data_IF_562526276131
#
_entry.id   IF_562526276131
#
_cell.length_a   1.000
_cell.length_b   1.000
_cell.length_c   1.000
_cell.angle_alpha   90.00
_cell.angle_beta   90.00
_cell.angle_gamma   90.00
#
_symmetry.space_group_name_H-M   'P 1'
#
loop_
_entity.id
_entity.type
_entity.pdbx_description
1 polymer ?
#
# COMPACT_ATOMS: atom_id res chain seq x y z
N UNK A 1 55.44 -22.73 -3.34
CA UNK A 1 54.21 -22.60 -2.51
C UNK A 1 53.68 -21.18 -2.39
N UNK A 2 52.86 -20.55 -3.82
CA UNK A 2 51.95 -19.56 -3.38
C UNK A 2 50.55 -19.95 -3.32
N UNK A 3 49.87 -19.41 -2.26
CA UNK A 3 48.24 -20.20 -2.21
C UNK A 3 48.01 -18.21 -3.33
N UNK A 4 46.95 -18.57 -4.09
CA UNK A 4 46.33 -17.51 -4.46
C UNK A 4 44.72 -17.54 -3.70
N UNK A 5 44.54 -16.03 -2.94
CA UNK A 5 43.13 -16.31 -2.78
C UNK A 5 42.36 -15.68 -3.55
N UNK A 6 40.99 -16.32 -3.93
CA UNK A 6 39.90 -15.81 -4.88
C UNK A 6 39.44 -15.07 -4.06
N UNK A 7 38.86 -13.52 -4.11
CA UNK A 7 38.16 -12.94 -3.85
C UNK A 7 36.62 -13.38 -4.64
N UNK A 8 35.83 -14.30 -4.39
CA UNK A 8 34.43 -14.36 -4.97
C UNK A 8 33.50 -12.71 -5.01
N UNK A 9 33.86 -12.08 -5.70
CA UNK A 9 32.37 -10.97 -6.04
C UNK A 9 30.99 -11.60 -6.38
N UNK A 10 30.05 -11.61 -5.80
CA UNK A 10 29.19 -11.53 -5.76
C UNK A 10 28.12 -10.89 -7.00
N UNK A 11 28.43 -11.36 -8.30
CA UNK A 11 27.42 -10.38 -9.29
C UNK A 11 26.06 -10.75 -8.87
N UNK A 12 25.33 -9.89 -8.99
CA UNK A 12 23.54 -9.86 -9.00
C UNK A 12 23.52 -9.49 -10.54
N UNK A 13 22.47 -10.24 -10.86
CA UNK A 13 22.09 -10.34 -12.52
C UNK A 13 22.03 -11.05 -13.19
N UNK A 14 20.89 -12.21 -13.09
CA UNK A 14 20.44 -12.66 -14.33
C UNK A 14 19.40 -13.36 -13.92
N UNK A 15 18.03 -13.32 -13.55
CA UNK A 15 17.16 -14.69 -13.39
C UNK A 15 16.71 -15.08 -14.63
N UNK A 16 17.72 -16.28 -15.42
CA UNK A 16 16.93 -17.14 -16.01
C UNK A 16 15.43 -17.18 -15.77
N UNK A 17 14.90 -16.72 -16.79
CA UNK A 17 13.51 -16.80 -16.96
C UNK A 17 12.97 -18.20 -17.67
N UNK A 18 12.97 -19.45 -16.87
CA UNK A 18 13.13 -21.29 -17.85
C UNK A 18 12.04 -20.79 -18.56
N UNK A 19 12.09 -20.72 -20.34
CA UNK A 19 11.12 -20.81 -21.47
C UNK A 19 9.85 -21.73 -20.31
N UNK A 20 8.92 -21.74 -20.03
CA UNK A 20 8.13 -22.61 -19.85
C UNK A 20 7.25 -22.79 -18.37
N UNK A 21 7.72 -21.70 -17.29
CA UNK A 21 7.18 -21.10 -16.33
C UNK A 21 5.74 -19.99 -16.90
N UNK A 22 4.42 -21.04 -16.39
CA UNK A 22 3.18 -20.17 -16.17
C UNK A 22 3.43 -19.22 -15.23
N UNK A 23 3.13 -17.91 -15.05
CA UNK A 23 3.44 -17.28 -14.08
C UNK A 23 1.79 -17.10 -13.09
N UNK A 24 1.02 -17.31 -14.20
CA UNK A 24 -0.45 -17.74 -13.48
C UNK A 24 -0.35 -19.01 -12.15
N UNK A 25 0.49 -19.92 -13.01
CA UNK A 25 0.72 -21.42 -12.04
C UNK A 25 1.53 -20.73 -10.89
N UNK A 26 2.53 -20.16 -11.11
CA UNK A 26 3.63 -20.03 -10.08
C UNK A 26 2.78 -19.03 -8.86
N UNK A 27 1.95 -17.81 -9.18
CA UNK A 27 1.07 -18.06 -8.32
C UNK A 27 0.14 -17.73 -7.41
N UNK A 28 -0.94 -19.38 -7.99
CA UNK A 28 -1.38 -20.17 -7.76
C UNK A 28 -0.70 -20.95 -6.37
N UNK A 29 0.22 -21.96 -7.21
CA UNK A 29 1.13 -22.27 -6.54
C UNK A 29 1.88 -21.92 -5.05
N UNK A 30 1.87 -20.51 -5.04
CA UNK A 30 2.23 -19.66 -3.84
C UNK A 30 1.34 -18.89 -2.81
N UNK A 31 -0.15 -18.86 -3.45
CA UNK A 31 -1.26 -18.89 -2.46
C UNK A 31 -1.52 -20.02 -1.63
N UNK A 32 -1.45 -21.31 -2.74
CA UNK A 32 -1.96 -22.19 -2.00
C UNK A 32 -0.57 -22.62 -0.90
N UNK A 33 0.42 -22.68 -1.13
CA UNK A 33 1.57 -22.41 0.24
C UNK A 33 1.51 -21.68 1.07
N UNK A 34 1.18 -20.32 0.97
CA UNK A 34 0.59 -19.60 1.74
C UNK A 34 -0.80 -19.33 3.17
N UNK A 35 -1.79 -20.84 1.95
CA UNK A 35 -2.52 -21.02 3.33
C UNK A 35 -2.05 -21.83 4.09
N UNK A 36 -1.01 -22.89 3.47
CA UNK A 36 -0.17 -23.92 4.33
C UNK A 36 0.54 -23.51 5.31
N UNK A 37 1.38 -22.59 5.78
CA UNK A 37 2.24 -21.86 6.26
C UNK A 37 1.67 -21.00 7.40
N UNK A 38 2.19 -21.18 8.45
CA UNK A 38 2.37 -20.36 9.57
C UNK A 38 2.03 -19.02 9.68
N UNK A 39 1.10 -18.56 10.74
CA UNK A 39 0.18 -16.98 11.06
C UNK A 39 -1.51 -16.98 10.21
N UNK A 40 -2.13 -18.15 9.84
CA UNK A 40 -3.73 -18.37 9.71
C UNK A 40 -3.56 -18.26 8.58
N UNK A 41 -2.51 -18.22 7.42
CA UNK A 41 -3.19 -18.41 6.17
C UNK A 41 -3.93 -16.55 5.38
N UNK A 42 -4.51 -16.42 4.35
CA UNK A 42 -5.16 -15.36 3.84
C UNK A 42 -6.29 -15.33 5.08
N UNK A 43 -6.38 -13.84 4.87
CA UNK A 43 -7.96 -13.47 5.65
C UNK A 43 -8.99 -14.14 4.94
N UNK A 44 -10.35 -14.76 6.17
CA UNK A 44 -11.22 -14.97 5.25
C UNK A 44 -12.27 -14.64 5.54
N UNK A 45 -12.86 -13.70 6.99
CA UNK A 45 -13.85 -13.62 7.65
C UNK A 45 -14.92 -12.39 6.65
N UNK A 46 -15.76 -12.66 6.60
CA UNK A 46 -16.54 -11.52 6.16
C UNK A 46 -17.06 -10.66 7.07
N UNK A 47 -16.85 -9.59 6.23
CA UNK A 47 -17.40 -8.25 7.07
C UNK A 47 -18.47 -7.20 6.62
N UNK A 48 -18.74 -6.41 7.24
CA UNK A 48 -19.55 -5.41 6.85
C UNK A 48 -21.47 -5.94 6.76
N UNK A 49 -22.46 -5.84 5.85
CA UNK A 49 -23.33 -6.30 5.28
C UNK A 49 -23.29 -7.72 4.54
N UNK A 50 -21.85 -8.06 4.58
CA UNK A 50 -21.88 -9.34 3.49
C UNK A 50 -22.13 -10.43 4.55
N UNK A 51 -21.93 -10.05 5.83
CA UNK A 51 -21.83 -10.97 7.11
C UNK A 51 -23.74 -12.15 6.81
N UNK A 52 -24.86 -10.62 6.99
CA UNK A 52 -25.98 -11.52 7.21
C UNK A 52 -26.64 -12.18 5.33
N UNK A 53 -26.28 -11.34 4.28
CA UNK A 53 -26.74 -11.37 2.91
C UNK A 53 -26.51 -13.14 2.65
N UNK A 54 -27.64 -13.21 1.94
CA UNK A 54 -27.34 -14.59 1.20
C UNK A 54 -27.25 -14.23 0.03
N UNK A 55 -26.41 -15.53 -0.54
CA UNK A 55 -26.06 -15.77 -2.20
C UNK A 55 -26.79 -14.84 -3.18
N UNK A 56 -28.33 -15.24 -2.80
CA UNK A 56 -29.35 -14.30 -4.01
C UNK A 56 -29.66 -13.24 -3.61
N UNK A 57 -29.11 -12.56 -2.36
CA UNK A 57 -28.99 -10.87 -1.88
C UNK A 57 -28.04 -10.12 -2.27
N UNK A 58 -27.09 -10.73 -3.45
CA UNK A 58 -25.89 -10.31 -3.54
C UNK A 58 -26.18 -9.17 -4.90
N UNK A 59 -25.48 -8.50 -4.46
CA UNK A 59 -25.58 -7.34 -6.19
C UNK A 59 -24.26 -8.25 -6.52
N UNK A 60 -24.10 -8.29 -7.92
CA UNK A 60 -22.82 -8.43 -9.06
C UNK A 60 -21.35 -8.10 -8.16
N UNK A 61 -21.64 -6.60 -7.38
CA UNK A 61 -20.31 -5.92 -6.89
C UNK A 61 -19.63 -6.58 -5.23
N UNK A 62 -21.15 -6.94 -4.47
CA UNK A 62 -21.56 -7.41 -3.28
C UNK A 62 -20.53 -8.77 -3.78
N UNK A 63 -21.31 -9.66 -4.31
CA UNK A 63 -21.02 -11.51 -4.97
C UNK A 63 -18.90 -10.95 -5.58
N UNK A 64 -18.72 -9.93 -5.98
CA UNK A 64 -16.96 -10.43 -6.55
C UNK A 64 -16.15 -9.14 -5.15
N UNK A 65 -17.18 -8.61 -4.57
CA UNK A 65 -16.39 -8.28 -3.13
C UNK A 65 -16.04 -9.33 -2.50
N UNK A 66 -17.21 -10.40 -2.27
CA UNK A 66 -17.42 -11.38 -1.10
C UNK A 66 -16.39 -12.38 -1.84
N UNK A 67 -15.96 -12.94 -3.12
CA UNK A 67 -15.29 -13.66 -3.52
C UNK A 67 -13.58 -13.09 -3.10
N UNK A 68 -13.71 -11.88 -3.64
CA UNK A 68 -12.23 -11.22 -3.04
C UNK A 68 -11.96 -11.70 -1.14
N UNK A 69 -12.74 -11.23 -0.68
CA UNK A 69 -13.02 -11.42 1.23
C UNK A 69 -12.31 -12.66 1.66
N UNK A 70 -12.76 -14.06 0.90
CA UNK A 70 -12.53 -15.27 0.90
C UNK A 70 -11.60 -15.71 0.31
N UNK A 71 -10.96 -14.94 -0.35
CA UNK A 71 -9.70 -15.33 -1.67
C UNK A 71 -9.96 -16.21 -2.77
N UNK A 72 -11.66 -16.23 -3.11
CA UNK A 72 -11.83 -17.48 -4.12
C UNK A 72 -11.38 -16.37 -5.17
N UNK A 73 -11.29 -14.97 -5.45
CA UNK A 73 -11.22 -14.37 -6.48
C UNK A 73 -9.98 -12.92 -6.06
N UNK A 74 -8.78 -12.59 -7.09
CA UNK A 74 -8.30 -12.12 -6.79
C UNK A 74 -8.74 -9.91 -6.50
N UNK A 75 -7.51 -9.64 -5.33
CA UNK A 75 -8.10 -8.26 -5.03
C UNK A 75 -6.97 -7.56 -6.18
N UNK A 76 -6.25 -8.06 -7.38
CA UNK A 76 -6.12 -7.43 -8.26
C UNK A 76 -6.77 -7.53 -9.36
N UNK A 77 -6.53 -6.51 -9.88
CA UNK A 77 -7.31 -6.18 -11.48
C UNK A 77 -6.41 -5.45 -12.51
N UNK A 78 -5.31 -6.14 -13.57
CA UNK A 78 -4.56 -5.66 -13.95
C UNK A 78 -5.19 -5.37 -15.62
N UNK A 79 -6.38 -5.64 -16.37
CA UNK A 79 -6.67 -6.07 -17.19
C UNK A 79 -7.84 -4.82 -18.36
N UNK A 80 -8.37 -4.11 -16.38
CA UNK A 80 -9.77 -3.18 -16.90
C UNK A 80 -8.98 -1.96 -16.93
N UNK A 81 -9.70 -1.07 -18.19
CA UNK A 81 -9.10 0.11 -18.17
C UNK A 81 -10.40 0.69 -18.63
N UNK A 82 -10.57 2.31 -18.49
CA UNK A 82 -11.35 3.09 -19.58
C UNK A 82 -10.29 3.41 -20.69
N UNK A 83 -11.00 2.96 -22.28
CA UNK A 83 -10.82 3.82 -23.46
C UNK A 83 -10.43 5.30 -22.90
N UNK A 84 -9.03 5.56 -23.44
CA UNK A 84 -9.29 6.95 -23.19
C UNK A 84 -10.40 8.32 -24.59
N UNK A 85 -10.28 7.48 -25.21
CA UNK A 85 -11.18 7.80 -26.70
C UNK A 85 -12.82 7.72 -26.33
N UNK A 86 -13.01 6.85 -25.64
CA UNK A 86 -14.73 7.14 -24.88
C UNK A 86 -14.92 7.43 -24.21
N UNK A 87 -13.94 8.26 -22.84
CA UNK A 87 -14.26 8.64 -22.11
C UNK A 87 -14.93 9.89 -21.89
N UNK A 88 -16.34 9.80 -21.83
CA UNK A 88 -17.07 10.76 -21.53
C UNK A 88 -16.39 12.32 -20.88
N UNK A 89 -17.08 13.54 -22.06
CA UNK A 89 -16.56 15.03 -21.31
C UNK A 89 -17.04 14.91 -19.46
N UNK A 90 -15.69 15.59 -19.03
CA UNK A 90 -16.58 15.74 -17.39
C UNK A 90 -17.25 16.90 -17.23
N UNK A 91 -18.45 16.38 -16.67
CA UNK A 91 -19.69 17.27 -16.46
C UNK A 91 -20.57 17.24 -17.72
N UNK A 92 -20.34 16.36 -18.20
CA UNK A 92 -21.39 16.05 -19.72
C UNK A 92 -22.24 14.76 -18.77
N UNK A 93 -23.56 15.28 -19.46
CA UNK A 93 -25.01 13.89 -18.91
C UNK A 93 -24.43 12.27 -19.45
N UNK A 94 -23.62 11.91 -20.07
CA UNK A 94 -23.17 10.54 -20.57
C UNK A 94 -21.61 10.21 -18.81
N UNK A 95 -21.18 11.60 -18.59
CA UNK A 95 -20.40 11.06 -17.59
C UNK A 95 -21.03 11.07 -16.61
N UNK A 96 -22.01 11.57 -16.31
CA UNK A 96 -22.78 11.64 -14.62
C UNK A 96 -23.77 10.38 -15.21
N UNK A 97 -23.87 9.44 -15.65
CA UNK A 97 -24.79 8.38 -16.06
C UNK A 97 -23.92 7.12 -15.84
N UNK A 98 -22.39 7.68 -15.79
CA UNK A 98 -21.55 6.30 -15.71
C UNK A 98 -21.11 6.75 -13.93
N UNK A 99 -21.18 6.12 -13.37
CA UNK A 99 -21.07 5.81 -12.05
C UNK A 99 -18.97 5.79 -11.32
N UNK A 100 -18.37 5.59 -11.59
CA UNK A 100 -16.92 5.59 -12.63
C UNK A 100 -16.21 6.49 -13.17
N UNK A 101 -16.81 7.13 -14.14
CA UNK A 101 -16.45 8.36 -15.05
C UNK A 101 -15.60 9.65 -14.34
N UNK A 102 -16.14 9.89 -12.84
CA UNK A 102 -15.80 11.13 -12.49
C UNK A 102 -14.28 10.81 -12.05
N UNK A 103 -13.94 9.59 -11.43
CA UNK A 103 -13.10 8.78 -10.76
C UNK A 103 -12.42 8.92 -11.98
N UNK A 104 -12.29 8.63 -13.01
CA UNK A 104 -11.44 8.59 -13.91
C UNK A 104 -10.77 9.63 -13.93
N UNK A 105 -11.01 11.12 -14.16
CA UNK A 105 -10.48 12.20 -14.03
C UNK A 105 -9.97 12.26 -13.21
N UNK A 106 -10.03 12.28 -11.38
CA UNK A 106 -9.22 12.08 -10.25
C UNK A 106 -8.08 11.52 -10.24
N UNK A 107 -8.74 10.21 -10.13
CA UNK A 107 -7.18 9.43 -10.54
C UNK A 107 -6.28 9.83 -11.18
N UNK A 108 -6.66 10.25 -12.56
CA UNK A 108 -5.22 10.97 -13.35
C UNK A 108 -4.87 12.01 -12.77
N UNK A 109 -5.32 12.86 -12.25
CA UNK A 109 -4.78 14.61 -11.28
C UNK A 109 -4.38 13.60 -10.20
N UNK A 110 -4.71 12.59 -9.64
CA UNK A 110 -3.63 12.08 -8.43
C UNK A 110 -2.58 11.48 -8.87
N UNK A 111 -2.79 10.40 -9.67
CA UNK A 111 -1.43 10.18 -10.04
C UNK A 111 -0.13 10.73 -10.87
N UNK A 112 -0.75 12.40 -11.33
CA UNK A 112 0.50 13.33 -11.72
C UNK A 112 1.08 14.11 -10.71
N UNK A 113 0.64 13.93 -9.12
CA UNK A 113 1.12 14.27 -8.34
C UNK A 113 1.75 13.47 -6.92
N UNK A 114 1.88 11.96 -8.22
CA UNK A 114 1.97 11.03 -7.11
C UNK A 114 3.51 10.62 -7.68
N UNK A 115 4.20 11.18 -8.65
CA UNK A 115 5.34 10.78 -9.24
C UNK A 115 6.30 12.08 -9.33
N UNK A 116 7.58 11.54 -9.22
CA UNK A 116 8.54 12.54 -9.86
C UNK A 116 9.69 12.30 -11.17
N UNK A 117 10.48 13.16 -11.45
CA UNK A 117 11.79 13.31 -12.26
C UNK A 117 12.36 11.56 -12.47
N UNK A 118 12.01 11.36 -11.49
CA UNK A 118 12.73 9.53 -11.43
C UNK A 118 11.59 8.74 -12.29
N UNK A 119 10.46 8.93 -12.10
CA UNK A 119 9.42 7.77 -11.64
C UNK A 119 9.39 6.74 -11.13
N UNK A 120 10.05 7.10 -10.02
CA UNK A 120 9.86 6.65 -8.65
C UNK A 120 8.60 7.34 -7.89
N UNK A 121 8.01 7.00 -7.08
CA UNK A 121 6.62 7.55 -6.16
C UNK A 121 6.98 8.24 -5.12
N UNK A 122 6.63 9.27 -4.77
CA UNK A 122 6.97 10.68 -4.00
C UNK A 122 5.98 10.75 -2.80
N UNK A 123 6.24 11.51 -1.87
CA UNK A 123 6.23 11.72 -0.49
C UNK A 123 4.40 11.66 -0.38
N UNK A 124 3.75 12.10 -1.61
CA UNK A 124 2.68 12.11 -1.73
C UNK A 124 1.35 10.91 -1.82
N UNK A 125 2.39 10.05 -2.74
CA UNK A 125 1.96 9.13 -2.91
C UNK A 125 2.10 8.19 -1.85
N UNK A 126 3.72 8.46 -1.08
CA UNK A 126 3.65 7.64 0.66
C UNK A 126 2.60 8.10 1.49
N UNK A 127 2.29 9.56 1.62
CA UNK A 127 1.09 9.92 2.22
C UNK A 127 -0.33 9.26 2.43
N UNK A 128 -0.46 9.06 0.69
CA UNK A 128 -1.95 9.10 0.45
C UNK A 128 -2.01 6.79 0.53
N UNK A 129 -1.33 6.00 0.63
CA UNK A 129 -0.83 4.52 1.08
C UNK A 129 -0.78 4.73 2.94
N UNK A 130 -0.53 5.63 3.39
CA UNK A 130 -0.95 5.57 5.27
C UNK A 130 -2.19 6.44 5.26
N UNK A 131 -2.66 7.51 4.72
CA UNK A 131 -3.85 8.15 5.29
C UNK A 131 -4.73 6.74 4.63
N UNK A 132 -4.87 6.06 3.82
CA UNK A 132 -6.17 4.79 3.65
C UNK A 132 -5.88 4.27 4.52
N UNK A 133 -4.57 3.68 5.54
CA UNK A 133 -4.78 2.75 6.84
C UNK A 133 -5.38 3.56 8.05
N UNK A 134 -4.94 4.82 7.93
CA UNK A 134 -4.96 5.15 9.23
C UNK A 134 -6.95 5.67 8.87
N UNK A 135 -7.57 6.07 8.07
CA UNK A 135 -8.64 6.47 7.79
C UNK A 135 -9.35 4.99 8.25
N UNK A 136 -9.26 3.99 7.76
CA UNK A 136 -9.74 2.60 7.48
C UNK A 136 -9.71 1.86 8.91
N UNK A 137 -8.54 1.81 9.58
CA UNK A 137 -8.10 0.70 10.43
C UNK A 137 -8.31 1.40 11.87
N UNK A 138 -8.95 2.27 12.25
CA UNK A 138 -9.52 3.15 13.57
C UNK A 138 -11.03 2.22 13.64
N UNK A 139 -10.73 1.31 13.78
CA UNK A 139 -12.30 0.38 13.76
C UNK A 139 -11.93 -0.95 14.42
N UNK A 140 -12.77 -1.69 15.52
CA UNK A 140 -12.85 -3.27 15.90
C UNK A 140 -14.04 -4.13 15.39
N UNK A 141 -14.13 -5.19 15.62
CA UNK A 141 -15.32 -5.85 15.83
C UNK A 141 -15.48 -5.96 17.36
N UNK A 142 -15.27 -5.22 18.16
CA UNK A 142 -15.58 -5.20 19.56
C UNK A 142 -15.98 -4.10 20.03
N UNK A 143 -15.27 -2.66 19.42
CA UNK A 143 -15.72 -1.30 20.11
C UNK A 143 -16.07 -0.65 19.02
N UNK A 144 -16.49 -1.54 17.76
CA UNK A 144 -17.15 -0.63 16.67
C UNK A 144 -16.01 0.36 15.81
N UNK A 145 -16.13 1.48 15.40
CA UNK A 145 -15.49 2.79 15.13
C UNK A 145 -16.52 2.90 13.79
N UNK A 146 -15.26 3.81 13.07
CA UNK A 146 -15.92 4.54 12.01
C UNK A 146 -15.43 3.71 10.49
N UNK A 147 -14.10 3.78 10.39
CA UNK A 147 -13.40 2.93 9.53
C UNK A 147 -13.29 2.99 8.32
N UNK A 148 -13.59 3.07 7.26
CA UNK A 148 -12.98 3.84 6.06
C UNK A 148 -14.15 4.50 5.42
N UNK A 149 -14.66 5.62 6.27
CA UNK A 149 -15.90 7.04 6.22
C UNK A 149 -15.38 8.38 6.04
N UNK A 150 -13.72 8.50 5.77
CA UNK A 150 -13.33 9.70 5.52
C UNK A 150 -13.54 10.62 7.05
N UNK A 151 -13.13 10.20 8.32
CA UNK A 151 -13.46 10.49 9.18
C UNK A 151 -12.50 11.57 10.04
N UNK A 152 -11.47 10.64 9.26
CA UNK A 152 -9.91 11.41 9.86
C UNK A 152 -9.62 12.75 9.73
N UNK A 153 -10.52 12.81 8.13
CA UNK A 153 -10.44 14.28 7.66
C UNK A 153 -11.69 15.26 7.77
N UNK A 154 -12.67 14.86 7.76
CA UNK A 154 -13.98 15.21 8.22
C UNK A 154 -13.96 15.73 9.56
N UNK A 155 -13.43 15.07 10.45
CA UNK A 155 -13.38 15.30 11.70
C UNK A 155 -12.57 15.81 12.22
N UNK A 156 -11.14 16.15 11.33
CA UNK A 156 -10.08 16.91 11.52
C UNK A 156 -9.34 16.35 12.33
N UNK A 157 -8.97 14.55 12.83
CA UNK A 157 -8.20 13.96 13.07
C UNK A 157 -6.96 14.53 12.93
N UNK A 158 -6.42 14.13 11.52
CA UNK A 158 -5.04 14.50 11.37
C UNK A 158 -4.33 15.92 12.03
N UNK A 159 -4.91 16.53 12.42
CA UNK A 159 -4.26 17.54 13.36
C UNK A 159 -4.50 17.64 14.97
N UNK A 160 -5.34 17.10 15.26
CA UNK A 160 -6.17 16.89 16.71
C UNK A 160 -5.34 15.37 17.38
N UNK A 161 -5.40 14.76 16.56
CA UNK A 161 -4.45 13.48 17.23
C UNK A 161 -3.47 13.38 17.17
N UNK A 162 -2.86 12.26 17.93
CA UNK A 162 -1.18 11.92 17.90
C UNK A 162 -0.52 10.95 17.32
N UNK A 163 -1.84 10.45 17.30
CA UNK A 163 -1.55 9.04 16.26
C UNK A 163 -0.92 8.79 14.60
N UNK A 164 -2.23 9.90 14.28
CA UNK A 164 -2.24 10.60 12.95
C UNK A 164 -0.76 11.56 12.46
N UNK A 165 0.08 11.79 13.88
CA UNK A 165 0.99 12.55 13.01
C UNK A 165 2.06 12.46 12.06
N UNK A 166 2.24 13.16 11.05
CA UNK A 166 2.36 13.64 9.94
C UNK A 166 1.93 13.23 8.88
N UNK A 167 0.36 12.82 8.97
CA UNK A 167 -0.44 12.40 8.11
C UNK A 167 -0.75 14.55 7.45
N UNK A 168 -0.78 15.38 7.98
CA UNK A 168 -0.95 16.68 8.04
C UNK A 168 -1.37 17.35 6.66
N UNK A 169 0.17 17.10 6.10
CA UNK A 169 0.30 17.40 4.61
C UNK A 169 -0.51 16.71 3.73
N UNK A 170 -0.88 15.62 3.88
CA UNK A 170 -1.90 14.90 2.58
C UNK A 170 -2.79 15.09 3.03
N UNK A 171 -3.72 15.09 4.49
CA UNK A 171 -4.67 15.34 4.70
C UNK A 171 -5.21 16.62 4.05
N UNK A 172 -4.33 18.08 4.54
CA UNK A 172 -4.94 19.16 3.20
C UNK A 172 -4.34 19.08 1.60
N UNK A 173 -3.98 18.52 1.64
CA UNK A 173 -3.69 18.20 -0.02
C UNK A 173 -5.19 17.02 -0.57
N UNK A 174 -5.58 16.15 0.13
CA UNK A 174 -6.70 14.73 0.12
C UNK A 174 -7.90 16.15 0.37
N UNK A 175 -7.87 17.58 1.25
CA UNK A 175 -8.88 18.22 1.96
C UNK A 175 -9.16 18.84 0.18
N UNK A 176 -8.39 19.41 -0.58
CA UNK A 176 -7.63 20.04 -1.56
C UNK A 176 -8.73 19.47 -3.13
N UNK A 177 -8.26 18.02 -3.09
CA UNK A 177 -8.78 17.52 -4.20
C UNK A 177 -10.44 17.11 -3.89
N UNK A 178 -10.97 16.81 -2.88
CA UNK A 178 -12.19 17.21 -2.36
C UNK A 178 -12.83 18.30 -2.62
N UNK A 179 -12.12 19.47 -2.19
CA UNK A 179 -12.89 20.48 -2.48
C UNK A 179 -13.25 20.92 -3.97
N UNK A 180 -12.41 20.43 -5.09
CA UNK A 180 -12.46 20.49 -6.13
C UNK A 180 -13.60 19.80 -6.90
N UNK A 181 -13.62 18.38 -6.40
CA UNK A 181 -14.33 17.24 -7.32
C UNK A 181 -15.73 16.98 -6.29
N UNK A 182 -16.15 17.80 -5.17
CA UNK A 182 -17.21 17.69 -4.12
C UNK A 182 -18.66 17.82 -5.00
N UNK A 183 -18.24 18.55 -5.78
CA UNK A 183 -19.76 19.07 -6.85
C UNK A 183 -20.06 18.07 -8.00
N UNK A 184 -19.39 16.53 -7.68
CA UNK A 184 -19.97 15.68 -8.67
C UNK A 184 -20.22 14.54 -7.59
N UNK A 185 -20.37 14.63 -6.69
CA UNK A 185 -21.02 14.19 -5.60
C UNK A 185 -20.11 12.81 -4.51
N UNK A 186 -18.80 13.13 -5.29
CA UNK A 186 -18.34 12.06 -4.87
C UNK A 186 -17.85 12.07 -2.92
N UNK A 187 -17.82 10.89 -2.38
CA UNK A 187 -17.76 11.05 -0.85
C UNK A 187 -15.81 11.51 -0.02
N UNK A 188 -15.76 11.75 0.41
CA UNK A 188 -14.27 12.21 0.79
C UNK A 188 -13.38 10.22 1.55
N UNK A 189 -14.30 9.56 2.00
CA UNK A 189 -14.29 8.30 2.01
C UNK A 189 -13.61 7.40 0.90
N UNK A 190 -14.49 7.51 -0.20
CA UNK A 190 -13.88 7.24 -1.49
C UNK A 190 -12.85 7.49 -1.96
N UNK A 191 -12.52 9.30 -1.77
CA UNK A 191 -11.57 9.77 -2.86
C UNK A 191 -10.14 9.40 -1.26
N UNK A 192 -10.10 8.97 -0.35
CA UNK A 192 -9.24 8.19 0.69
C UNK A 192 -8.47 7.02 0.22
N UNK A 193 -10.04 6.06 -0.08
CA UNK A 193 -9.51 4.87 -0.48
C UNK A 193 -8.96 4.87 -2.28
N UNK A 194 -9.28 5.65 -2.80
CA UNK A 194 -8.91 5.66 -4.03
C UNK A 194 -7.49 6.14 -4.05
N UNK A 195 -7.48 7.63 -3.64
CA UNK A 195 -6.16 8.04 -3.60
C UNK A 195 -5.16 7.00 -3.12
N UNK A 196 -5.54 6.14 -1.93
CA UNK A 196 -4.32 5.10 -1.67
C UNK A 196 -3.89 3.87 -2.84
N UNK A 197 -5.06 3.97 -3.26
CA UNK A 197 -5.03 2.70 -4.47
C UNK A 197 -4.16 3.27 -6.20
N UNK A 198 -4.68 4.51 -6.13
CA UNK A 198 -3.80 5.35 -7.23
C UNK A 198 -2.81 5.68 -6.76
N UNK A 199 -1.83 5.66 -5.61
CA UNK A 199 -0.74 5.75 -5.27
C UNK A 199 0.06 4.80 -4.74
N UNK A 200 -0.50 3.24 -4.72
CA UNK A 200 0.23 2.07 -4.23
C UNK A 200 0.66 1.68 -6.23
N UNK A 201 -0.62 1.91 -6.95
CA UNK A 201 -0.49 1.12 -8.37
C UNK A 201 1.01 2.31 -9.20
N UNK A 202 1.02 3.95 -8.86
CA UNK A 202 1.55 5.15 -9.31
C UNK A 202 3.46 4.77 -9.05
N UNK A 203 3.30 3.88 -7.96
CA UNK A 203 4.84 3.34 -7.03
C UNK A 203 4.95 2.07 -8.29
N UNK A 204 5.69 1.99 -8.88
CA UNK A 204 6.66 1.05 -9.51
C UNK A 204 6.47 -0.06 -8.83
N UNK A 205 6.08 -0.72 -10.14
CA UNK A 205 5.68 -2.76 -9.64
C UNK A 205 4.45 -2.85 -8.40
N UNK A 206 4.31 -1.57 -7.97
CA UNK A 206 2.73 -1.78 -7.31
C UNK A 206 1.51 -1.96 -8.02
N UNK A 207 0.85 -3.07 -6.77
CA UNK A 207 -0.47 -3.76 -7.59
C UNK A 207 -1.63 -2.74 -7.98
N UNK A 208 -2.33 -2.71 -8.79
CA UNK A 208 -3.30 -2.48 -9.40
C UNK A 208 -4.77 -2.84 -8.49
N UNK A 209 -4.71 -2.39 -7.29
CA UNK A 209 -5.65 -3.06 -6.02
C UNK A 209 -7.19 -2.87 -6.87
N UNK A 210 -8.38 -3.77 -6.81
CA UNK A 210 -9.92 -3.76 -6.47
C UNK A 210 -10.09 -2.76 -6.19
N UNK A 211 -11.09 -1.35 -6.56
CA UNK A 211 -11.33 -0.31 -6.34
C UNK A 211 -12.71 -0.70 -6.31
N UNK A 212 -13.65 0.01 -5.43
CA UNK A 212 -14.97 0.21 -4.86
C UNK A 212 -15.41 1.64 -4.23
N UNK A 213 -16.52 1.93 -5.25
CA UNK A 213 -17.30 3.32 -4.70
C UNK A 213 -18.53 3.66 -4.14
N UNK A 214 -18.86 3.96 -2.90
CA UNK A 214 -20.01 4.23 -2.77
C UNK A 214 -19.93 4.56 -0.87
N UNK A 215 -18.92 4.35 -0.62
CA UNK A 215 -19.12 5.13 0.76
C UNK A 215 -19.55 5.78 1.47
N UNK A 216 -20.03 6.23 2.40
CA UNK A 216 -20.83 6.93 3.20
C UNK A 216 -19.88 8.00 4.34
N UNK A 217 -19.52 9.22 3.67
CA UNK A 217 -19.10 10.04 4.95
C UNK A 217 -19.46 10.31 6.24
N UNK A 218 -18.27 9.87 7.06
CA UNK A 218 -18.89 10.04 8.91
C UNK A 218 -18.13 11.47 9.43
N UNK A 219 -18.66 12.43 9.72
CA UNK A 219 -18.25 13.35 10.98
C UNK A 219 -18.04 13.13 12.25
N UNK A 220 -18.09 11.60 12.65
CA UNK A 220 -18.01 10.72 14.11
C UNK A 220 -16.52 10.77 13.69
N UNK A 221 -15.45 11.00 14.88
CA UNK A 221 -14.43 10.66 15.44
C UNK A 221 -14.05 9.97 15.64
N UNK A 222 -12.99 8.61 15.11
CA UNK A 222 -12.59 7.80 14.80
C UNK A 222 -12.25 6.94 16.62
N UNK A 223 -13.10 6.11 16.75
CA UNK A 223 -12.56 5.06 18.37
C UNK A 223 -10.25 5.57 18.40
N UNK A 224 -10.62 5.71 20.25
CA UNK A 224 -8.77 5.90 20.31
C UNK A 224 -8.10 4.68 20.58
N UNK A 225 -6.79 4.84 20.23
CA UNK A 225 -6.44 3.29 20.32
C UNK A 225 -6.73 1.98 19.45
N UNK A 226 -7.37 2.73 18.52
CA UNK A 226 -6.77 1.44 17.55
C UNK A 226 -6.25 1.26 16.26
N UNK A 227 -5.33 2.30 16.30
CA UNK A 227 -4.22 1.73 15.64
C UNK A 227 -2.63 1.69 16.14
N UNK A 228 -1.90 0.82 15.55
CA UNK A 228 -0.74 0.37 16.21
C UNK A 228 0.62 1.70 16.51
N UNK A 229 1.19 1.01 17.33
CA UNK A 229 2.70 2.02 17.39
C UNK A 229 3.49 1.33 17.05
N UNK A 230 4.62 1.92 16.56
CA UNK A 230 6.20 1.37 15.81
C UNK A 230 6.80 0.47 17.29
N UNK A 231 6.30 0.61 18.12
CA UNK A 231 7.16 -0.08 19.03
C UNK A 231 6.59 -1.38 19.48
N UNK A 232 5.46 -1.56 19.21
CA UNK A 232 4.19 -2.77 19.25
C UNK A 232 4.87 -3.95 19.45
N UNK A 233 4.57 -5.51 20.26
CA UNK A 233 5.11 -6.38 20.00
C UNK A 233 4.28 -6.95 18.93
N UNK A 234 4.81 -8.36 18.22
CA UNK A 234 3.95 -9.08 17.70
C UNK A 234 2.53 -9.80 17.62
N UNK A 235 2.54 -9.97 19.08
CA UNK A 235 1.18 -10.42 19.92
C UNK A 235 0.48 -9.36 20.11
N UNK A 236 0.65 -8.12 20.52
CA UNK A 236 -0.44 -6.95 20.66
C UNK A 236 -0.84 -6.77 19.09
N UNK A 237 0.29 -6.67 18.07
CA UNK A 237 -0.41 -6.38 16.46
C UNK A 237 -0.93 -7.69 16.11
N UNK A 238 -1.09 -8.82 16.15
CA UNK A 238 -2.03 -9.76 15.60
C UNK A 238 -3.19 -9.82 16.24
N UNK A 239 -3.40 -9.65 17.79
CA UNK A 239 -4.63 -8.73 17.84
C UNK A 239 -5.54 -8.05 17.83
N UNK A 240 -4.43 -6.87 17.93
CA UNK A 240 -5.36 -5.79 17.16
C UNK A 240 -5.78 -5.81 15.85
N UNK A 241 -4.75 -6.37 14.96
CA UNK A 241 -5.23 -7.06 13.46
C UNK A 241 -6.70 -8.07 13.82
N UNK A 242 -6.31 -9.06 14.44
CA UNK A 242 -7.62 -10.14 14.68
C UNK A 242 -8.67 -9.58 14.96
N UNK A 243 -8.63 -8.51 15.67
CA UNK A 243 -9.93 -7.05 15.51
C UNK A 243 -10.67 -6.70 14.57
N UNK A 244 -9.90 -6.59 13.65
CA UNK A 244 -10.00 -6.18 12.20
C UNK A 244 -10.14 -6.79 11.33
N UNK A 245 -10.45 -7.89 11.41
CA UNK A 245 -10.66 -9.80 10.82
C UNK A 245 -9.39 -9.77 9.66
N UNK A 246 -8.18 -9.50 10.41
CA UNK A 246 -7.05 -9.76 9.70
C UNK A 246 -6.31 -10.76 10.25
N UNK A 247 -5.62 -12.11 9.79
CA UNK A 247 -4.59 -13.07 10.56
C UNK A 247 -3.25 -12.69 10.43
N UNK A 248 -2.40 -13.01 11.25
CA UNK A 248 -0.83 -12.57 10.71
C UNK A 248 -0.43 -12.75 9.96
N UNK A 249 -1.09 -13.38 8.97
CA UNK A 249 0.03 -13.34 7.54
C UNK A 249 -0.91 -12.32 6.46
N UNK A 250 -1.92 -12.23 6.87
CA UNK A 250 -2.92 -10.88 6.48
C UNK A 250 -1.98 -9.69 6.98
N UNK A 251 -1.59 -9.13 7.76
CA UNK A 251 -0.75 -8.22 8.41
C UNK A 251 0.43 -8.43 7.81
N UNK A 252 1.41 -9.29 7.82
CA UNK A 252 2.33 -9.18 7.14
C UNK A 252 2.42 -8.60 5.25
N UNK A 253 1.31 -9.26 4.53
CA UNK A 253 1.23 -8.54 3.39
C UNK A 253 0.52 -7.10 3.59
N UNK A 254 0.24 -6.36 4.15
CA UNK A 254 0.26 -5.00 5.13
C UNK A 254 1.02 -4.40 4.69
N UNK A 255 2.16 -5.13 6.07
CA UNK A 255 3.16 -4.41 6.05
C UNK A 255 4.28 -4.11 5.28
N UNK A 256 4.13 -4.77 3.96
CA UNK A 256 5.61 -4.65 2.56
C UNK A 256 4.52 -2.88 1.94
N UNK A 257 4.01 -1.96 2.71
CA UNK A 257 3.59 -1.10 1.89
C UNK A 257 4.62 -0.21 2.85
N UNK A 258 5.80 -0.30 3.81
CA UNK A 258 6.63 0.19 4.09
C UNK A 258 7.63 -0.15 3.01
N UNK A 259 7.82 -0.43 1.64
CA UNK A 259 8.67 -0.79 1.19
C UNK A 259 8.65 1.03 0.42
N UNK A 260 6.95 1.45 0.25
CA UNK A 260 6.45 3.21 0.03
C UNK A 260 7.09 4.02 1.29
N UNK A 261 8.14 3.81 2.17
CA UNK A 261 7.85 5.20 3.47
C UNK A 261 9.10 5.67 3.84
N UNK A 262 8.94 6.78 4.73
CA UNK A 262 9.91 7.46 5.70
C UNK A 262 9.18 7.69 6.69
N UNK A 263 10.35 7.64 7.62
CA UNK A 263 9.79 8.09 9.16
C UNK A 263 10.13 9.48 9.25
N UNK A 264 9.15 9.96 9.83
CA UNK A 264 10.08 11.41 10.44
C UNK A 264 9.74 11.42 11.98
N UNK A 265 9.07 10.81 12.94
CA UNK A 265 8.75 10.70 14.22
C UNK A 265 8.87 10.07 15.02
N UNK A 266 9.47 8.78 14.59
CA UNK A 266 9.75 7.95 15.73
C UNK A 266 11.28 7.79 16.06
N UNK A 267 12.10 8.23 15.67
CA UNK A 267 13.61 9.11 15.90
C UNK A 267 13.61 10.61 14.96
N UNK A 268 13.40 11.37 15.62
CA UNK A 268 13.23 12.61 14.74
C UNK A 268 15.03 12.48 14.48
N UNK A 269 16.19 11.97 14.73
CA UNK A 269 17.56 12.29 14.54
C UNK A 269 17.76 11.74 13.00
N UNK A 270 16.67 11.07 12.99
CA UNK A 270 17.09 10.16 11.69
C UNK A 270 15.46 10.46 10.26
N UNK A 271 14.80 11.80 10.82
CA UNK A 271 13.81 11.83 10.33
C UNK A 271 14.15 11.88 8.63
N UNK A 272 12.96 11.66 8.04
CA UNK A 272 13.36 10.87 6.36
C UNK A 272 13.91 9.91 6.10
N UNK A 273 14.38 9.05 6.88
CA UNK A 273 15.17 7.55 6.74
C UNK A 273 14.23 6.68 6.12
N UNK A 274 14.06 6.05 5.22
CA UNK A 274 13.10 4.91 5.08
C UNK A 274 13.52 3.77 5.29
N UNK A 275 12.59 3.08 4.83
CA UNK A 275 12.47 1.38 6.11
C UNK A 275 12.55 0.37 4.76
N UNK A 276 13.44 0.83 3.95
CA UNK A 276 13.91 0.05 2.82
C UNK A 276 14.82 1.15 1.90
N UNK A 277 16.08 0.52 0.86
CA UNK A 277 16.80 1.35 0.36
C UNK A 277 16.11 1.92 -0.72
N UNK A 278 14.88 1.70 -1.50
CA UNK A 278 14.35 2.02 -2.52
C UNK A 278 12.60 3.15 -2.08
N UNK A 279 12.52 3.73 -1.24
CA UNK A 279 11.32 4.50 -0.88
C UNK A 279 10.30 4.82 -1.91
N UNK A 280 10.76 4.73 -2.93
CA UNK A 280 9.63 5.26 -4.34
C UNK A 280 9.65 3.76 -5.47
N UNK A 281 9.60 2.79 -4.89
CA UNK A 281 9.26 1.49 -5.43
C UNK A 281 8.43 0.69 -4.86
N UNK A 282 7.26 -0.07 -5.10
CA UNK A 282 6.70 -0.99 -4.60
C UNK A 282 7.88 -2.72 -4.60
N UNK A 283 8.32 -2.32 -3.57
CA UNK A 283 9.77 -4.08 -4.11
C UNK A 283 9.72 -4.63 -2.51
N UNK A 284 10.34 -6.14 -2.35
CA UNK A 284 10.74 -6.69 -1.89
C UNK A 284 12.17 -6.78 -0.58
N UNK A 285 12.27 -5.25 -1.06
CA UNK A 285 13.87 -5.06 -0.74
C UNK A 285 13.34 -4.61 1.32
N UNK A 286 12.10 -3.93 1.35
CA UNK A 286 11.58 -3.95 2.97
C UNK A 286 11.82 -5.53 3.45
N UNK A 287 11.29 -6.16 2.55
CA UNK A 287 11.11 -7.74 3.83
C UNK A 287 12.56 -7.90 3.42
N UNK A 288 13.40 -8.42 2.64
CA UNK A 288 14.80 -8.84 2.32
C UNK A 288 15.71 -7.68 3.39
N UNK A 289 15.57 -6.78 3.59
CA UNK A 289 16.13 -5.65 4.48
C UNK A 289 15.89 -5.33 6.22
N UNK A 290 14.70 -5.79 6.26
CA UNK A 290 14.29 -5.86 7.79
C UNK A 290 15.06 -7.24 8.15
N UNK A 291 15.28 -8.29 8.04
CA UNK A 291 16.06 -9.29 8.52
C UNK A 291 17.52 -9.17 8.55
N UNK A 292 18.02 -7.83 7.36
CA UNK A 292 19.24 -8.13 7.29
C UNK A 292 20.14 -7.44 8.22
N UNK A 293 20.88 -7.71 9.14
CA UNK A 293 21.62 -7.24 10.35
C UNK A 293 22.47 -5.84 9.59
N UNK A 294 22.99 -6.13 8.31
CA UNK A 294 23.93 -5.23 7.62
C UNK A 294 22.93 -4.32 6.73
N UNK A 295 21.65 -3.92 6.82
CA UNK A 295 21.04 -4.00 5.58
C UNK A 295 21.72 -1.65 5.12
N UNK A 296 21.88 -1.24 4.57
CA UNK A 296 22.07 -0.05 4.25
C UNK A 296 21.68 0.96 5.43
N UNK A 297 22.60 1.62 5.88
CA UNK A 297 22.71 2.40 7.34
C UNK A 297 21.26 3.53 6.68
N UNK A 298 21.38 3.89 5.76
CA UNK A 298 19.85 5.07 5.71
C UNK A 298 18.56 4.11 6.15
N UNK A 299 18.47 3.10 5.90
CA UNK A 299 17.32 2.06 6.62
C UNK A 299 17.27 2.41 7.72
N UNK A 300 15.86 2.45 8.13
CA UNK A 300 15.06 2.97 9.40
C UNK A 300 14.20 1.67 10.19
N UNK A 301 14.33 0.33 10.71
CA UNK A 301 13.69 -0.65 10.89
C UNK A 301 12.71 0.12 12.04
N UNK A 302 11.57 -0.41 12.11
CA UNK A 302 10.31 -0.13 13.27
C UNK A 302 10.66 -1.56 14.02
N UNK A 303 10.63 -1.36 15.13
CA UNK A 303 10.47 -2.21 16.25
C UNK A 303 9.53 -3.57 16.22
N UNK A 304 8.36 -2.92 15.62
CA UNK A 304 7.39 -3.43 15.44
C UNK A 304 7.36 -4.41 14.28
N UNK A 305 8.12 -3.98 13.44
CA UNK A 305 8.45 -4.55 11.73
C UNK A 305 9.43 -5.82 12.01
N UNK A 306 10.26 -5.66 13.05
CA UNK A 306 11.43 -6.88 13.60
C UNK A 306 10.57 -7.37 14.15
N UNK A 307 9.71 -7.34 15.31
CA UNK A 307 8.89 -8.69 16.29
C UNK A 307 8.36 -9.04 15.25
N UNK A 308 7.43 -8.23 14.26
CA UNK A 308 6.69 -9.46 13.48
C UNK A 308 7.00 -10.31 12.16
N UNK A 309 8.61 -9.75 11.55
CA UNK A 309 9.41 -10.68 11.15
C UNK A 309 10.01 -12.16 11.48
N UNK A 310 10.65 -11.76 12.78
CA UNK A 310 10.88 -12.67 13.23
C UNK A 310 9.92 -13.76 14.52
N UNK A 311 8.35 -13.27 14.82
CA UNK A 311 7.75 -13.84 15.16
C UNK A 311 7.80 -15.76 14.89
N UNK A 312 7.43 -16.58 15.69
CA UNK A 312 7.50 -18.09 14.74
C UNK A 312 5.66 -17.95 14.15
N UNK A 313 4.88 -17.41 14.06
CA UNK A 313 3.62 -17.59 13.32
C UNK A 313 3.77 -17.25 12.46
N UNK A 314 4.78 -16.19 11.71
CA UNK A 314 5.10 -14.84 10.55
C UNK A 314 6.12 -15.28 9.70
N UNK A 315 7.43 -15.03 10.58
CA UNK A 315 8.38 -15.42 10.12
C UNK A 315 8.91 -15.95 8.49
N UNK A 316 8.13 -17.26 8.29
CA UNK A 316 7.82 -18.18 7.06
C UNK A 316 6.97 -17.34 5.95
N UNK A 317 6.11 -16.88 6.19
CA UNK A 317 5.36 -16.34 4.93
C UNK A 317 6.43 -14.71 4.38
N UNK A 318 6.94 -14.70 5.60
CA UNK A 318 7.87 -12.69 5.61
C UNK A 318 9.32 -13.20 4.60
N UNK A 319 9.89 -14.86 5.24
CA UNK A 319 10.77 -14.71 4.51
C UNK A 319 10.37 -15.19 2.75
N UNK A 320 8.80 -15.51 2.50
CA UNK A 320 8.44 -16.03 1.26
C UNK A 320 8.64 -14.78 0.52
N UNK A 321 7.89 -13.39 0.87
CA UNK A 321 7.60 -12.10 0.36
C UNK A 321 9.26 -11.78 0.01
N UNK A 322 10.21 -11.93 0.20
CA UNK A 322 11.20 -12.04 0.30
C UNK A 322 12.23 -12.52 -0.63
N UNK A 323 11.79 -13.44 -1.73
CA UNK A 323 11.88 -14.34 -2.20
C UNK A 323 11.61 -14.18 -3.89
N UNK A 324 12.42 -13.33 -3.93
CA UNK A 324 13.01 -12.79 -5.49
C UNK A 324 11.61 -12.47 -5.92
N UNK A 325 11.44 -12.56 -7.62
CA UNK A 325 10.59 -12.28 -8.61
C UNK A 325 8.96 -12.78 -7.92
N UNK A 326 9.40 -13.91 -7.62
CA UNK A 326 8.23 -14.85 -6.89
C UNK A 326 7.46 -14.29 -5.79
N UNK A 327 8.60 -14.15 -4.67
CA UNK A 327 8.05 -13.67 -3.74
C UNK A 327 7.07 -11.89 -3.96
N UNK A 328 7.74 -11.32 -5.05
CA UNK A 328 6.73 -9.72 -4.92
C UNK A 328 5.72 -10.34 -5.84
N UNK A 329 5.73 -11.29 -6.55
CA UNK A 329 4.17 -11.35 -7.00
C UNK A 329 3.00 -11.90 -6.28
N UNK A 330 3.44 -12.56 -5.33
CA UNK A 330 2.87 -13.19 -4.51
C UNK A 330 2.58 -12.00 -3.45
N UNK A 331 3.54 -11.72 -2.91
CA UNK A 331 2.65 -10.40 -2.20
C UNK A 331 1.71 -9.26 -2.77
N UNK A 332 2.07 -8.67 -3.95
CA UNK A 332 1.42 -8.01 -4.77
C UNK A 332 -0.41 -8.46 -4.98
N UNK A 333 -0.31 -9.72 -4.62
CA UNK A 333 -1.68 -10.75 -4.97
C UNK A 333 -2.34 -10.25 -2.90
N UNK A 334 -1.62 -11.03 -2.17
CA UNK A 334 -1.60 -10.73 -1.24
C UNK A 334 -2.09 -9.53 -0.77
N UNK A 335 -1.04 -9.09 -0.99
CA UNK A 335 -1.59 -7.10 -0.33
C UNK A 335 -2.60 -6.94 -0.87
N UNK A 336 -3.31 -6.94 -2.59
CA UNK A 336 -4.64 -6.57 -3.17
C UNK A 336 -5.47 -6.93 -2.03
N UNK A 337 -5.42 -8.22 -1.80
CA UNK A 337 -6.40 -8.73 -1.37
C UNK A 337 -6.85 -8.16 -0.13
N UNK A 338 -5.90 -8.23 0.85
CA UNK A 338 -5.97 -7.72 1.93
C UNK A 338 -6.07 -6.27 2.23
N UNK A 339 -5.63 -4.89 1.49
CA UNK A 339 -5.61 -4.04 1.30
C UNK A 339 -7.68 -3.96 0.52
N UNK A 340 -7.87 -4.59 -0.03
CA UNK A 340 -9.32 -4.62 -0.27
C UNK A 340 -10.51 -4.49 0.88
N UNK A 341 -9.94 -5.90 1.67
CA UNK A 341 -10.41 -5.86 3.26
C UNK A 341 -10.38 -4.45 3.65
N UNK A 342 -9.25 -3.62 4.03
CA UNK A 342 -8.73 -2.58 4.83
C UNK A 342 -9.69 -1.85 4.41
N UNK A 343 -10.08 -1.38 3.21
CA UNK A 343 -10.84 -0.52 2.52
C UNK A 343 -12.47 -0.58 3.08
N UNK A 344 -12.67 -1.37 2.95
CA UNK A 344 -13.73 -2.31 3.61
C UNK A 344 -14.01 -2.36 4.93
N UNK A 345 -12.98 -2.12 6.34
CA UNK A 345 -13.94 -2.37 7.57
C UNK A 345 -14.20 -0.69 8.29
N UNK A 346 -15.22 -1.07 8.62
CA UNK A 346 -16.76 -0.10 9.11
C UNK A 346 -17.80 0.19 7.79
N UNK A 347 -17.73 -0.12 6.37
CA UNK A 347 -18.62 -0.34 5.76
C UNK A 347 -19.70 -1.52 5.39
N UNK A 348 -21.25 -0.51 5.79
CA UNK A 348 -21.89 -1.16 6.28
C UNK A 348 -22.96 -1.36 4.85
N UNK A 349 -22.71 -0.90 3.83
CA UNK A 349 -22.95 -1.27 2.34
C UNK A 349 -22.24 -1.64 1.66
N UNK A 350 -21.81 -2.77 1.78
CA UNK A 350 -20.41 -2.95 0.78
C UNK A 350 -21.13 -3.80 -0.37
N UNK A 351 -22.61 -4.09 -0.55
CA UNK A 351 -22.88 -4.93 -1.44
C UNK A 351 -23.87 -3.95 -2.33
N UNK A 352 -24.28 -2.82 -2.25
CA UNK A 352 -23.99 -1.48 -2.83
C UNK A 352 -22.99 -0.39 -3.53
N UNK A 353 -21.70 -1.11 -2.96
CA UNK A 353 -20.54 -0.56 -4.07
C UNK A 353 -20.87 -0.46 -5.42
N UNK A 354 -20.12 0.18 -6.00
CA UNK A 354 -19.97 0.46 -7.84
C UNK A 354 -18.12 -0.43 -8.09
N UNK A 355 -17.96 -1.59 -8.16
CA UNK A 355 -16.38 -1.62 -8.85
C UNK A 355 -16.15 -0.46 -10.18
N UNK A 356 -15.23 0.26 -9.72
CA UNK A 356 -14.37 1.52 -10.13
C UNK A 356 -12.85 1.57 -10.35
N UNK A 357 -12.50 -0.49 -10.56
CA UNK A 357 -10.97 -0.04 -10.67
C UNK A 357 -10.54 0.07 -12.07
N UNK A 358 -11.16 0.22 -13.31
CA UNK A 358 -10.94 0.94 -14.55
C UNK A 358 -10.48 1.89 -14.28
N UNK A 359 -10.35 3.10 -13.41
CA UNK A 359 -10.46 4.48 -13.50
C UNK A 359 -8.84 4.13 -12.85
N UNK A 360 -8.01 3.31 -12.60
CA UNK A 360 -6.51 3.06 -11.95
C UNK A 360 -5.92 3.33 -13.22
N UNK A 361 -4.69 4.21 -12.40
CA UNK A 361 -3.60 4.46 -13.51
C UNK A 361 -2.86 2.46 -14.04
N UNK A 362 -2.17 2.39 -15.23
CA UNK A 362 -1.86 1.58 -15.49
C UNK A 362 -0.30 0.72 -14.73
N UNK A 363 -0.93 -0.56 -14.27
CA UNK A 363 0.52 -1.11 -13.83
C UNK A 363 1.93 -1.31 -14.66
N UNK A 364 3.07 -1.07 -13.58
CA UNK A 364 3.84 -0.86 -14.50
C UNK A 364 4.95 -1.63 -13.48
N UNK A 365 4.65 -3.42 -14.78
CA UNK A 365 5.51 -4.27 -14.01
C UNK A 365 7.33 -4.28 -13.86
N UNK A 366 7.57 -2.89 -14.17
CA UNK A 366 9.18 -3.08 -14.81
C UNK A 366 9.98 -1.52 -13.89
N UNK A 367 10.97 -1.51 -13.52
CA UNK A 367 11.11 -0.10 -12.99
C UNK A 367 13.01 0.06 -13.25
N UNK A 368 13.46 0.54 -14.26
CA UNK A 368 15.12 0.52 -14.06
C UNK A 368 15.04 2.25 -13.30
N UNK A 369 16.00 1.72 -12.68
CA UNK A 369 16.14 3.03 -11.70
C UNK A 369 17.32 3.70 -11.64
N UNK A 370 17.35 5.31 -12.45
CA UNK A 370 17.82 6.09 -13.84
C UNK A 370 18.64 6.82 -12.72
N UNK A 371 19.29 6.51 -11.70
CA UNK A 371 20.18 7.24 -10.96
C UNK A 371 21.02 6.15 -9.38
N UNK A 372 20.47 5.16 -10.22
CA UNK A 372 20.71 3.99 -9.14
C UNK A 372 22.20 3.96 -8.37
N UNK A 373 23.12 4.20 -9.12
CA UNK A 373 24.71 4.35 -8.50
C UNK A 373 24.48 5.71 -7.34
N UNK A 374 23.94 6.39 -7.60
CA UNK A 374 23.84 8.01 -6.91
C UNK A 374 23.07 6.98 -5.27
N UNK A 375 22.08 6.38 -5.57
CA UNK A 375 20.41 6.41 -4.45
C UNK A 375 21.49 5.33 -3.73
N UNK A 376 22.63 4.32 -4.02
CA UNK A 376 23.12 3.40 -3.42
C UNK A 376 23.79 3.92 -2.39
N UNK A 377 25.02 5.02 -2.82
CA UNK A 377 26.03 6.07 -2.14
C UNK A 377 25.18 6.74 -1.24
N UNK A 378 24.04 6.82 -1.52
CA UNK A 378 22.61 7.63 -0.51
C UNK A 378 22.32 6.49 0.39
N UNK A 379 22.19 5.69 0.40
CA UNK A 379 21.52 4.67 1.12
C UNK A 379 23.00 3.98 2.16
N UNK A 380 24.08 4.15 1.70
CA UNK A 380 25.01 3.47 2.20
C UNK A 380 25.36 4.61 3.79
N UNK A 381 24.55 5.63 3.37
CA UNK A 381 25.50 6.39 4.88
C UNK A 381 23.44 6.99 5.51
N UNK A 382 23.40 8.22 6.85
CA UNK A 382 22.03 8.37 7.09
C UNK A 382 22.27 9.61 6.25
N UNK A 383 20.79 9.96 5.48
CA UNK A 383 20.25 10.78 5.27
C UNK A 383 20.70 12.04 5.84
N UNK A 384 21.61 12.96 5.53
CA UNK A 384 21.86 14.56 6.30
C UNK A 384 21.57 15.18 5.09
N UNK A 385 22.00 15.02 3.69
CA UNK A 385 21.59 16.44 2.83
C UNK A 385 20.63 16.38 2.84
N UNK A 386 19.98 17.71 2.51
CA UNK A 386 18.58 18.34 2.24
C UNK A 386 18.32 18.23 1.10
N UNK A 387 19.31 18.55 -0.04
CA UNK A 387 18.96 18.36 -1.55
C UNK A 387 18.65 16.35 -2.02
N UNK A 388 19.39 15.65 -1.22
CA UNK A 388 18.70 14.33 -0.80
C UNK A 388 17.63 14.30 -0.71
N UNK A 389 17.32 14.52 0.84
CA UNK A 389 15.73 14.79 1.07
C UNK A 389 14.75 15.06 -0.10
N UNK A 390 14.90 16.71 0.11
CA UNK A 390 13.94 16.86 -0.75
C UNK A 390 14.00 16.12 -2.56
N UNK A 391 14.65 15.22 -2.87
CA UNK A 391 14.73 14.60 -4.09
C UNK A 391 14.03 13.48 -3.56
N UNK A 392 14.32 12.80 -2.54
CA UNK A 392 13.30 11.47 -2.40
C UNK A 392 12.34 12.00 -2.18
N UNK A 393 11.59 12.70 -1.38
CA UNK A 393 10.25 13.08 -1.15
C UNK A 393 9.65 13.88 -2.49
N UNK A 394 10.53 14.42 -3.38
CA UNK A 394 9.30 14.89 -4.61
C UNK A 394 9.31 13.56 -5.60
N UNK A 395 10.37 12.43 -5.03
CA UNK A 395 10.33 10.93 -6.18
C UNK A 395 11.64 11.61 -7.54
N UNK A 396 12.31 12.72 -7.41
CA UNK A 396 12.90 13.25 -8.55
C UNK A 396 14.59 12.30 -8.29
N UNK A 397 14.98 12.48 -9.50
CA UNK A 397 16.38 11.92 -9.74
C UNK A 397 17.27 13.17 -8.39
N UNK A 398 18.31 12.07 -8.34
CA UNK A 398 18.88 12.86 -6.92
C UNK A 398 20.18 13.48 -7.94
N UNK A 399 20.17 14.90 -7.81
CA UNK A 399 21.56 15.44 -8.42
C UNK A 399 23.03 14.90 -8.24
N UNK A 400 23.81 14.77 -8.86
CA UNK A 400 25.49 14.23 -8.41
C UNK A 400 26.10 15.03 -7.49
N UNK A 401 25.54 16.74 -7.22
CA UNK A 401 26.17 17.58 -6.10
C UNK A 401 25.38 17.32 -5.12
N UNK A 402 24.58 16.35 -4.90
CA UNK A 402 24.57 16.27 -3.68
C UNK A 402 25.13 15.15 -2.70
N UNK A 403 25.86 14.26 -2.96
CA UNK A 403 27.08 13.67 -2.67
C UNK A 403 28.47 14.45 -2.79
N UNK A 404 28.76 15.70 -2.55
CA UNK A 404 29.67 16.38 -2.27
C UNK A 404 29.13 17.46 -1.33
N UNK A 405 27.81 18.07 -1.02
CA UNK A 405 27.57 18.63 -0.31
C UNK A 405 27.01 17.88 0.99
N UNK A 406 27.51 17.06 2.32
CA UNK A 406 26.83 16.34 3.10
C UNK A 406 26.58 16.59 3.92
#
# INVERSE_FOLDING_TARGET
MRTASLIAALVAGIALARPGMDIKKLIADAQLQIRQIGGGGPSTELIGDLIELRERELTATGAAIRDILITEASGQDVDTFYDDSELAPKGSEECESDDCCIWKYIADDLAKQMVGTAGRCNSVARGAIRLGFHDAAAWSKSTGGTGADGSIIIANECKTRSDNKGLEEICDMTATWFAKYKKFGISMADLIQLSANVATVSCPLGPRVRTFIGRKDSSTPATKNLLPDPSDSSAKLFKLFGEKSFTPAGLVALLGAHSTSQQRFVDPSRADSPQDSTPGTWDIAFYQQTLNPNAPPAVFKFQSDIHVSLDPETNEVWRMFAAGPRGQAVWNQAYASEYVRMSLLGVNNINDLTECTKVLPPFRPAFEQPDQDILDKVMGSVINSDLVKQALEKGDKIPPAALSNP
#
